data_IF_834950181794
#
_entry.id   IF_834950181794
#
_cell.length_a   1.000
_cell.length_b   1.000
_cell.length_c   1.000
_cell.angle_alpha   90.00
_cell.angle_beta   90.00
_cell.angle_gamma   90.00
#
_symmetry.space_group_name_H-M   'P 1'
#
loop_
_entity.id
_entity.type
_entity.pdbx_description
1 polymer ?
#
# COMPACT_ATOMS: atom_id res chain seq x y z
N UNK A 1 -5.49 73.29 10.43
CA UNK A 1 -4.82 71.94 10.79
C UNK A 1 -5.88 71.08 11.92
N UNK A 2 -7.20 71.56 12.22
CA UNK A 2 -8.42 70.57 12.58
C UNK A 2 -9.51 70.01 11.74
N UNK A 3 -9.21 69.92 10.36
CA UNK A 3 -10.34 70.16 9.44
C UNK A 3 -9.72 68.64 8.64
N UNK A 4 -8.17 68.40 8.69
CA UNK A 4 -8.18 66.94 8.12
C UNK A 4 -7.96 65.63 9.06
N UNK A 5 -8.47 65.68 10.32
CA UNK A 5 -8.43 65.04 11.40
C UNK A 5 -9.76 64.62 11.56
N UNK A 6 -10.96 65.51 11.13
CA UNK A 6 -12.52 65.35 11.29
C UNK A 6 -12.62 64.52 10.05
N UNK A 7 -12.02 64.59 8.92
CA UNK A 7 -12.07 64.01 7.92
C UNK A 7 -11.18 62.75 7.51
N UNK A 8 -10.21 62.28 8.59
CA UNK A 8 -9.62 60.98 8.66
C UNK A 8 -10.86 60.26 9.65
N UNK A 9 -11.33 61.28 10.46
CA UNK A 9 -12.27 60.29 11.57
C UNK A 9 -13.91 60.21 10.50
N UNK A 10 -14.31 60.54 9.74
CA UNK A 10 -15.34 60.46 8.90
C UNK A 10 -15.18 59.48 8.11
N UNK A 11 -13.82 59.39 7.30
CA UNK A 11 -13.57 57.95 6.54
C UNK A 11 -13.32 57.18 7.21
N UNK A 12 -12.73 56.75 8.36
CA UNK A 12 -12.28 55.46 9.58
C UNK A 12 -13.94 55.18 9.88
N UNK A 13 -15.16 55.96 10.07
CA UNK A 13 -16.56 56.03 10.48
C UNK A 13 -17.24 54.80 9.30
N UNK A 14 -16.61 55.12 7.85
CA UNK A 14 -16.50 54.63 6.72
C UNK A 14 -16.56 53.17 5.96
N UNK A 15 -14.79 53.46 6.17
CA UNK A 15 -14.53 52.26 6.28
C UNK A 15 -14.93 51.08 6.72
N UNK A 16 -15.34 49.96 5.96
CA UNK A 16 -15.12 48.69 7.25
C UNK A 16 -14.04 48.10 7.80
N UNK A 17 -14.11 47.24 8.08
CA UNK A 17 -13.44 45.91 8.61
C UNK A 17 -12.45 45.36 7.80
N UNK A 18 -10.82 45.71 7.66
CA UNK A 18 -10.34 44.87 6.49
C UNK A 18 -10.48 43.16 6.31
N UNK A 19 -10.96 42.51 5.32
CA UNK A 19 -11.13 41.31 5.10
C UNK A 19 -10.01 40.45 5.81
N UNK A 20 -10.84 39.52 6.58
CA UNK A 20 -9.81 38.33 7.14
C UNK A 20 -9.28 37.75 6.19
N UNK A 21 -7.81 37.07 6.86
CA UNK A 21 -6.63 35.99 5.78
C UNK A 21 -7.65 35.10 5.86
N UNK A 22 -8.87 34.19 5.85
CA UNK A 22 -9.85 33.86 5.07
C UNK A 22 -9.94 34.05 3.71
N UNK A 23 -10.19 35.32 3.32
CA UNK A 23 -10.85 35.75 2.22
C UNK A 23 -9.79 36.41 1.20
N UNK A 24 -8.57 35.76 1.67
CA UNK A 24 -7.04 35.86 0.86
C UNK A 24 -6.56 34.50 0.37
N UNK A 25 -7.94 33.61 0.58
CA UNK A 25 -7.34 31.80 0.29
C UNK A 25 -8.00 31.57 -0.78
N UNK A 26 -8.61 32.61 -2.07
CA UNK A 26 -9.42 32.51 -3.07
C UNK A 26 -9.27 32.39 -4.22
N UNK A 27 -8.31 33.07 -4.69
CA UNK A 27 -7.69 33.70 -5.76
C UNK A 27 -6.67 34.20 -5.98
N UNK A 28 -5.70 32.69 -6.39
CA UNK A 28 -4.43 32.97 -6.99
C UNK A 28 -4.09 31.61 -7.40
N UNK A 29 -4.54 31.53 -8.08
CA UNK A 29 -4.35 29.67 -9.13
C UNK A 29 -3.16 30.73 -10.13
N UNK A 30 -2.50 31.76 -9.93
CA UNK A 30 -1.17 31.66 -10.42
C UNK A 30 -0.21 30.71 -10.57
N UNK A 31 -0.14 29.67 -11.71
CA UNK A 31 0.37 29.10 -12.07
C UNK A 31 2.51 29.63 -12.19
N UNK A 32 2.88 29.58 -10.82
CA UNK A 32 3.88 29.81 -10.69
C UNK A 32 5.00 28.87 -9.83
N UNK A 33 5.86 28.67 -10.20
CA UNK A 33 6.47 27.38 -10.39
C UNK A 33 6.97 27.36 -9.09
N UNK A 34 6.58 27.00 -7.85
CA UNK A 34 7.16 27.44 -6.57
C UNK A 34 7.99 25.56 -6.22
N UNK A 35 9.33 26.28 -6.79
CA UNK A 35 10.42 24.99 -6.26
C UNK A 35 10.90 24.96 -4.83
N UNK A 36 10.50 23.88 -3.96
CA UNK A 36 11.00 23.97 -2.28
C UNK A 36 10.32 24.47 -0.97
N UNK A 37 9.03 24.58 -1.26
CA UNK A 37 8.41 24.92 0.34
C UNK A 37 7.74 23.33 0.81
N UNK A 38 8.35 23.67 2.33
CA UNK A 38 7.76 22.79 2.53
C UNK A 38 6.25 22.51 2.89
N UNK A 39 5.76 21.12 2.18
CA UNK A 39 4.00 20.89 2.11
C UNK A 39 3.66 20.79 3.38
N UNK A 40 2.65 21.38 3.57
CA UNK A 40 1.94 21.44 4.98
C UNK A 40 1.31 19.39 5.26
N UNK A 41 2.13 18.67 6.25
CA UNK A 41 1.64 17.39 6.41
C UNK A 41 -0.13 17.09 6.16
N UNK A 42 -0.91 18.13 6.96
CA UNK A 42 -2.60 17.76 6.84
C UNK A 42 -2.74 18.12 5.30
N UNK A 43 -1.87 18.42 4.12
CA UNK A 43 -2.55 18.52 2.95
C UNK A 43 -1.47 17.88 2.22
N UNK A 44 -2.65 16.63 1.91
CA UNK A 44 -1.73 15.61 0.68
C UNK A 44 -1.76 16.01 -0.26
N UNK A 45 -1.05 15.05 -1.31
CA UNK A 45 -0.24 15.54 -2.21
C UNK A 45 -1.44 15.53 -3.56
N UNK A 46 -1.49 16.32 -4.13
CA UNK A 46 -2.43 16.69 -5.00
C UNK A 46 -1.92 16.75 -6.36
N UNK A 47 -0.84 16.53 -6.58
CA UNK A 47 -0.08 15.98 -7.98
C UNK A 47 -1.16 14.83 -9.08
N UNK A 48 -1.54 15.33 -9.84
CA UNK A 48 -2.81 14.87 -10.99
C UNK A 48 -1.69 13.46 -10.63
N UNK A 49 -2.10 12.55 -11.38
CA UNK A 49 -1.70 11.04 -11.65
C UNK A 49 -2.03 10.75 -13.06
N UNK A 50 -1.40 10.84 -13.90
CA UNK A 50 -1.82 10.53 -15.39
C UNK A 50 -2.16 9.22 -15.50
N UNK A 51 -3.42 9.16 -15.65
CA UNK A 51 -4.12 7.64 -16.10
C UNK A 51 -4.18 7.39 -17.87
N UNK A 52 -3.13 6.82 -18.09
CA UNK A 52 -2.71 6.75 -19.64
C UNK A 52 -1.35 5.73 -19.63
N UNK A 53 -1.53 4.71 -20.55
CA UNK A 53 0.20 4.01 -20.66
C UNK A 53 0.79 4.46 -21.81
N UNK A 54 1.45 5.78 -21.68
CA UNK A 54 2.04 6.32 -22.92
C UNK A 54 3.54 6.15 -22.56
N UNK A 55 4.37 5.40 -23.29
CA UNK A 55 5.53 5.51 -23.49
C UNK A 55 6.28 6.67 -23.74
N UNK A 56 6.92 7.22 -23.21
CA UNK A 56 7.82 8.35 -23.01
C UNK A 56 8.74 8.19 -21.74
N UNK A 57 9.98 8.13 -22.19
CA UNK A 57 11.23 7.84 -21.40
C UNK A 57 11.79 9.77 -21.96
N UNK A 58 12.51 10.38 -21.04
CA UNK A 58 13.10 10.41 -21.53
C UNK A 58 14.87 10.08 -20.18
N UNK A 59 15.48 9.44 -20.49
CA UNK A 59 16.90 8.70 -20.07
C UNK A 59 17.83 9.63 -18.88
N UNK A 60 18.21 8.98 -18.40
CA UNK A 60 19.48 9.22 -17.18
C UNK A 60 19.09 9.69 -16.03
N UNK A 61 19.22 8.34 -14.86
CA UNK A 61 20.00 8.54 -14.27
C UNK A 61 20.34 6.95 -13.46
N UNK A 62 21.65 6.39 -14.35
CA UNK A 62 22.03 5.17 -13.92
C UNK A 62 21.71 4.84 -12.33
N UNK A 63 20.65 3.92 -11.87
CA UNK A 63 20.47 3.97 -10.48
C UNK A 63 20.58 2.21 -10.41
N UNK A 64 21.21 1.32 -10.54
CA UNK A 64 21.57 0.19 -10.05
C UNK A 64 20.71 -1.02 -10.89
N UNK A 65 20.65 -1.88 -11.53
CA UNK A 65 19.89 -2.96 -11.75
C UNK A 65 19.62 -3.59 -10.86
N UNK A 66 18.13 -2.97 -9.85
CA UNK A 66 17.30 -3.58 -9.20
C UNK A 66 16.37 -4.92 -10.15
N UNK A 67 16.97 -6.35 -10.34
CA UNK A 67 16.26 -7.56 -10.49
C UNK A 67 15.60 -7.06 -10.57
N UNK A 68 14.63 -7.04 -11.83
CA UNK A 68 13.66 -7.52 -12.67
C UNK A 68 13.36 -8.71 -12.69
N UNK A 69 13.24 -9.68 -11.22
CA UNK A 69 12.48 -10.55 -11.14
C UNK A 69 11.09 -10.25 -10.84
N UNK A 70 9.82 -10.77 -11.75
CA UNK A 70 8.76 -9.71 -10.97
C UNK A 70 8.49 -10.31 -9.89
N UNK A 71 8.32 -9.69 -8.91
CA UNK A 71 7.91 -10.57 -7.44
C UNK A 71 6.56 -11.07 -7.68
N UNK A 72 6.94 -12.26 -8.42
CA UNK A 72 5.54 -13.27 -7.59
C UNK A 72 5.97 -12.54 -6.32
N UNK A 73 4.46 -12.76 -5.57
CA UNK A 73 4.58 -12.53 -4.15
C UNK A 73 4.87 -14.46 -3.63
N UNK A 74 5.34 -14.50 -2.54
CA UNK A 74 5.34 -16.11 -2.19
C UNK A 74 4.15 -16.62 -2.44
N UNK A 75 3.06 -16.35 -2.14
CA UNK A 75 2.01 -16.86 -2.69
C UNK A 75 1.64 -17.19 -3.88
N UNK A 76 1.74 -16.04 -5.22
CA UNK A 76 1.80 -16.62 -6.53
C UNK A 76 2.59 -17.42 -7.17
N UNK A 77 4.03 -17.80 -6.00
CA UNK A 77 4.62 -18.53 -6.37
C UNK A 77 4.20 -20.08 -5.94
N UNK A 78 2.94 -20.14 -4.73
CA UNK A 78 2.82 -21.36 -4.14
C UNK A 78 1.65 -21.11 -5.06
N UNK A 79 0.96 -20.81 -5.36
CA UNK A 79 -0.46 -21.53 -6.42
C UNK A 79 0.08 -21.62 -7.65
N UNK A 80 1.01 -21.25 -8.20
CA UNK A 80 1.66 -21.56 -9.56
C UNK A 80 2.36 -23.39 -9.51
N UNK A 81 3.13 -23.52 -8.12
CA UNK A 81 3.39 -24.70 -7.99
C UNK A 81 2.63 -25.94 -7.51
N UNK A 82 1.45 -25.22 -6.77
CA UNK A 82 -0.18 -26.22 -6.66
C UNK A 82 -0.62 -25.79 -7.54
N UNK A 83 -0.76 -25.59 -8.61
CA UNK A 83 -1.15 -25.85 -10.28
C UNK A 83 -0.10 -26.38 -11.04
N UNK A 84 0.58 -26.53 -10.74
CA UNK A 84 1.57 -27.17 -11.65
C UNK A 84 1.17 -28.89 -12.01
N UNK A 85 0.55 -28.91 -13.48
CA UNK A 85 0.07 -30.48 -14.21
C UNK A 85 1.08 -31.55 -13.99
N UNK A 86 2.20 -31.34 -13.76
CA UNK A 86 3.15 -32.21 -13.74
C UNK A 86 3.17 -33.00 -12.06
N UNK A 87 3.15 -32.24 -11.16
CA UNK A 87 2.72 -32.43 -9.75
C UNK A 87 1.59 -33.09 -9.28
N UNK A 88 0.98 -33.01 -10.15
CA UNK A 88 -0.79 -33.46 -10.11
C UNK A 88 -1.05 -34.62 -10.31
N UNK A 89 -0.65 -34.56 -12.12
CA UNK A 89 0.20 -35.89 -12.43
C UNK A 89 0.67 -37.24 -12.04
N UNK A 90 1.77 -36.67 -11.19
CA UNK A 90 2.31 -37.47 -10.60
C UNK A 90 1.83 -38.21 -9.23
N UNK A 91 0.91 -37.11 -8.67
CA UNK A 91 0.41 -37.75 -7.28
C UNK A 91 -0.59 -38.29 -7.63
N UNK A 92 -1.56 -38.16 -8.27
CA UNK A 92 -2.96 -38.79 -9.41
C UNK A 92 -2.28 -40.39 -9.71
N UNK A 93 -1.08 -40.67 -9.88
CA UNK A 93 -0.22 -41.80 -10.80
C UNK A 93 -0.49 -42.67 -9.08
N UNK A 94 0.64 -41.42 -8.11
CA UNK A 94 0.87 -42.30 -6.97
C UNK A 94 -0.86 -43.04 -5.68
N UNK A 95 -1.74 -42.09 -6.00
CA UNK A 95 -3.16 -42.53 -5.68
C UNK A 95 -3.26 -43.68 -6.43
N UNK A 96 -3.68 -43.93 -7.62
CA UNK A 96 -3.93 -45.14 -8.34
C UNK A 96 -3.10 -46.32 -8.09
N UNK A 97 -2.03 -46.44 -7.26
CA UNK A 97 -1.42 -46.94 -6.85
C UNK A 97 -0.19 -47.31 -8.18
N UNK A 98 0.50 -46.58 -8.99
CA UNK A 98 1.18 -46.79 -9.55
C UNK A 98 2.88 -46.03 -9.18
N UNK A 99 3.65 -46.92 -9.23
CA UNK A 99 5.28 -46.72 -8.67
C UNK A 99 5.90 -45.48 -9.57
N UNK A 100 6.16 -44.32 -8.92
CA UNK A 100 7.62 -43.50 -9.28
C UNK A 100 8.83 -43.63 -9.43
N UNK A 101 9.13 -43.49 -10.53
CA UNK A 101 10.98 -43.58 -10.48
C UNK A 101 11.38 -42.94 -9.66
N UNK A 102 12.78 -43.11 -9.18
CA UNK A 102 13.42 -42.30 -8.04
C UNK A 102 13.65 -41.41 -8.30
N UNK A 103 13.46 -40.37 -9.57
CA UNK A 103 14.12 -39.16 -9.43
C UNK A 103 12.42 -38.45 -9.76
N UNK A 104 11.67 -38.88 -9.63
CA UNK A 104 10.28 -38.08 -10.06
C UNK A 104 10.22 -38.21 -8.50
N UNK A 105 10.39 -39.40 -7.83
CA UNK A 105 10.15 -39.42 -6.17
C UNK A 105 10.73 -38.09 -5.53
N UNK A 106 12.11 -38.46 -5.82
CA UNK A 106 12.58 -37.08 -5.15
C UNK A 106 12.21 -35.27 -6.21
N UNK A 107 11.86 -35.32 -7.03
CA UNK A 107 11.40 -34.18 -8.04
C UNK A 107 9.79 -33.83 -6.75
N UNK A 108 9.30 -34.96 -6.21
CA UNK A 108 7.88 -34.54 -5.46
C UNK A 108 8.41 -34.04 -4.32
N UNK A 109 9.16 -34.38 -3.61
CA UNK A 109 9.59 -34.56 -2.59
C UNK A 109 10.08 -32.88 -2.57
N UNK A 110 11.13 -32.58 -3.38
CA UNK A 110 11.85 -31.20 -2.78
C UNK A 110 10.72 -30.36 -3.45
N UNK A 111 9.66 -30.91 -4.05
CA UNK A 111 8.64 -29.63 -4.51
C UNK A 111 7.84 -29.14 -3.31
N UNK A 112 7.32 -30.33 -2.57
CA UNK A 112 6.62 -30.13 -1.45
C UNK A 112 7.50 -29.77 -0.64
N UNK A 113 8.79 -29.65 0.03
CA UNK A 113 9.78 -29.07 0.96
C UNK A 113 9.86 -27.52 0.24
N UNK A 114 9.35 -27.42 -1.04
CA UNK A 114 9.46 -25.83 -1.37
C UNK A 114 8.04 -25.38 -1.05
N UNK A 115 6.74 -25.88 -1.23
CA UNK A 115 5.52 -25.62 -0.89
C UNK A 115 5.98 -25.28 0.72
N UNK A 116 6.20 -26.40 1.78
CA UNK A 116 6.19 -25.67 2.67
C UNK A 116 7.15 -24.47 3.55
N UNK A 117 8.33 -24.10 2.55
CA UNK A 117 9.02 -23.04 2.49
C UNK A 117 7.82 -22.10 2.47
N UNK A 118 7.24 -22.33 1.51
CA UNK A 118 6.33 -20.97 0.83
C UNK A 118 5.74 -20.51 1.89
N UNK A 119 4.49 -21.84 2.48
CA UNK A 119 3.84 -21.67 3.20
C UNK A 119 4.27 -21.11 4.77
N UNK A 120 5.64 -21.36 4.99
CA UNK A 120 5.77 -20.70 6.41
C UNK A 120 6.31 -19.26 6.20
N UNK A 121 6.65 -18.71 4.96
CA UNK A 121 7.13 -17.66 4.24
C UNK A 121 6.08 -16.45 4.36
N UNK A 122 4.72 -17.51 4.03
CA UNK A 122 3.51 -16.92 4.04
C UNK A 122 2.86 -16.71 5.72
N UNK A 123 3.16 -17.05 6.61
CA UNK A 123 2.89 -17.10 8.17
C UNK A 123 1.59 -18.09 8.14
N UNK A 124 1.65 -18.94 7.26
CA UNK A 124 0.40 -19.70 7.39
C UNK A 124 1.17 -21.33 8.15
N UNK A 125 2.20 -21.00 8.53
CA UNK A 125 2.88 -22.50 9.28
C UNK A 125 1.97 -22.73 10.50
N UNK A 126 1.38 -24.17 10.12
CA UNK A 126 0.84 -25.13 10.74
C UNK A 126 1.43 -25.16 12.77
N UNK A 127 2.39 -24.59 12.68
CA UNK A 127 3.31 -24.51 13.85
C UNK A 127 3.75 -23.50 14.62
N UNK A 128 2.94 -22.23 14.12
CA UNK A 128 3.30 -21.23 15.09
C UNK A 128 1.87 -21.21 15.98
N UNK A 129 2.62 -21.40 16.68
CA UNK A 129 1.74 -21.07 18.13
C UNK A 129 0.62 -19.91 18.94
N UNK A 130 -0.28 -20.08 17.45
CA UNK A 130 -0.92 -18.84 17.91
C UNK A 130 -2.13 -19.24 18.13
N UNK A 131 -2.75 -20.13 19.26
CA UNK A 131 -3.46 -20.72 19.86
C UNK A 131 -3.56 -20.02 20.94
N UNK A 132 -2.38 -19.14 21.41
CA UNK A 132 -2.66 -18.27 22.79
C UNK A 132 -3.31 -16.69 22.26
N UNK A 133 -2.18 -16.31 21.17
CA UNK A 133 -2.66 -14.55 20.89
C UNK A 133 -3.98 -14.91 19.88
N UNK A 134 -4.24 -15.72 19.18
CA UNK A 134 -5.60 -15.95 19.27
C UNK A 134 -6.72 -15.50 19.91
N UNK A 135 -6.59 -16.39 21.20
CA UNK A 135 -7.59 -16.62 22.31
C UNK A 135 -7.66 -14.99 23.26
N UNK A 136 -6.98 -14.32 23.00
CA UNK A 136 -6.91 -13.05 23.87
C UNK A 136 -7.45 -11.89 22.94
N UNK A 137 -7.31 -12.24 22.06
CA UNK A 137 -7.76 -11.16 20.69
C UNK A 137 -9.34 -11.44 21.01
N UNK A 138 -9.63 -12.69 20.73
CA UNK A 138 -11.45 -13.61 20.83
C UNK A 138 -11.68 -13.00 22.21
N UNK A 139 -11.30 -12.98 23.15
CA UNK A 139 -11.74 -12.88 24.53
C UNK A 139 -11.93 -11.11 25.00
N UNK A 140 -11.15 -10.26 24.08
CA UNK A 140 -11.16 -8.69 24.28
C UNK A 140 -12.65 -8.46 23.34
N UNK A 141 -12.66 -8.90 21.86
CA UNK A 141 -13.21 -9.13 21.14
C UNK A 141 -15.44 -9.52 21.83
N UNK A 142 -15.12 -10.43 22.54
CA UNK A 142 -16.57 -10.85 22.89
C UNK A 142 -16.94 -10.12 24.32
N UNK A 143 -15.85 -9.45 25.14
CA UNK A 143 -16.18 -8.30 25.93
C UNK A 143 -16.39 -7.14 25.68
N UNK A 144 -16.28 -6.93 24.73
CA UNK A 144 -16.26 -5.50 24.17
C UNK A 144 -18.18 -5.89 23.57
N UNK A 145 -18.51 -7.03 22.59
CA UNK A 145 -19.83 -6.97 22.48
C UNK A 145 -20.47 -7.35 23.75
N UNK A 146 -20.45 -7.97 24.96
CA UNK A 146 -20.96 -8.39 25.97
C UNK A 146 -21.18 -6.57 26.76
N UNK A 147 -20.15 -6.13 26.80
CA UNK A 147 -20.56 -4.56 27.38
C UNK A 147 -21.41 -3.26 26.79
N UNK A 148 -22.26 -3.69 25.51
CA UNK A 148 -22.96 -2.63 25.03
C UNK A 148 -24.30 -2.78 25.30
N UNK A 149 -24.96 -2.38 26.49
CA UNK A 149 -25.93 -1.97 27.42
C UNK A 149 -26.00 -0.82 27.22
#
# INVERSE_FOLDING_TARGET
>A
MNQESRDRKRQKKHRGHTAGSRATGGEASSAGKKTGQQQDPRIGSKKPIPLGVTESTPATKQHKPKSEKPMLSPQAELDLLENDERLDALLERLEEGGSLNAEEQTWVDAKLDRIDELMQQLGLSYDDDEDEEEEERKEDMMRLLKGGN
#
